data_IF_894362887299
#
_entry.id   IF_894362887299
#
_cell.length_a   1.000
_cell.length_b   1.000
_cell.length_c   1.000
_cell.angle_alpha   90.00
_cell.angle_beta   90.00
_cell.angle_gamma   90.00
#
_symmetry.space_group_name_H-M   'P 1'
#
loop_
_entity.id
_entity.type
_entity.pdbx_description
1 polymer ?
#
# COMPACT_ATOMS: atom_id res chain seq x y z
N UNK A 1 11.58 6.30 -7.03
CA UNK A 1 12.74 6.49 -7.55
C UNK A 1 13.68 5.53 -7.62
N UNK A 2 13.21 5.09 -9.22
CA UNK A 2 14.14 4.14 -9.78
C UNK A 2 15.82 4.48 -9.81
N UNK A 3 16.39 4.04 -9.42
CA UNK A 3 17.89 3.54 -10.24
C UNK A 3 18.29 2.78 -11.33
N UNK A 4 18.84 3.68 -11.70
CA UNK A 4 19.73 2.22 -13.52
C UNK A 4 20.93 2.43 -13.81
N UNK A 5 21.58 1.82 -13.66
CA UNK A 5 22.83 1.25 -14.20
C UNK A 5 22.60 0.14 -15.64
N UNK A 6 23.85 0.29 -16.71
CA UNK A 6 23.60 -0.45 -18.05
C UNK A 6 23.15 -2.23 -17.50
N UNK A 7 23.57 -2.54 -16.20
CA UNK A 7 23.47 -4.02 -15.90
C UNK A 7 22.83 -3.99 -14.57
N UNK A 8 22.23 -2.81 -14.01
CA UNK A 8 21.57 -2.89 -13.00
C UNK A 8 20.40 -2.26 -12.95
N UNK A 9 18.71 -2.53 -12.82
CA UNK A 9 18.08 -1.72 -12.50
C UNK A 9 17.21 -2.31 -11.42
N UNK A 10 17.17 -1.43 -10.59
CA UNK A 10 17.02 -1.25 -9.15
C UNK A 10 15.50 -0.37 -9.79
N UNK A 11 13.80 -0.74 -8.85
CA UNK A 11 12.53 -0.41 -9.26
C UNK A 11 12.40 -0.31 -7.41
N UNK A 12 11.97 0.94 -6.96
CA UNK A 12 11.57 1.05 -5.80
C UNK A 12 9.88 1.00 -5.52
N UNK A 13 9.31 0.32 -4.78
CA UNK A 13 8.07 0.09 -4.61
C UNK A 13 7.57 0.99 -3.09
N UNK A 14 6.62 1.89 -3.19
CA UNK A 14 6.07 2.96 -2.51
C UNK A 14 5.05 2.33 -1.87
N UNK A 15 5.36 1.49 -0.37
CA UNK A 15 4.41 0.84 0.62
C UNK A 15 3.71 2.09 0.51
N UNK A 16 3.15 1.63 2.39
CA UNK A 16 1.95 2.16 3.19
C UNK A 16 2.55 3.59 3.56
N UNK A 17 3.51 3.59 3.22
CA UNK A 17 4.32 5.48 3.21
C UNK A 17 3.88 6.63 1.80
N UNK A 18 2.50 6.49 2.04
CA UNK A 18 2.17 7.38 0.92
C UNK A 18 0.80 8.52 1.78
N UNK A 19 1.46 9.76 1.30
CA UNK A 19 0.81 11.08 1.67
C UNK A 19 -0.63 11.06 1.81
N UNK A 20 -1.14 10.32 1.13
CA UNK A 20 -2.87 10.18 1.16
C UNK A 20 -3.57 8.59 2.33
N UNK A 21 -2.44 8.31 2.60
CA UNK A 21 -2.73 7.26 4.12
C UNK A 21 -2.30 8.14 5.52
N UNK A 22 -0.96 8.87 5.14
CA UNK A 22 -0.84 9.92 6.31
C UNK A 22 -2.28 10.93 6.53
N UNK A 23 -2.89 11.31 5.64
CA UNK A 23 -3.79 12.50 5.74
C UNK A 23 -5.05 11.44 6.29
N UNK A 24 -5.30 10.44 5.78
CA UNK A 24 -6.51 9.31 6.37
C UNK A 24 -6.58 9.62 7.64
N UNK A 25 -5.24 8.84 7.80
CA UNK A 25 -5.05 8.44 9.64
C UNK A 25 -5.18 9.33 10.35
N UNK A 26 -4.85 10.74 10.28
CA UNK A 26 -4.91 12.03 10.74
C UNK A 26 -6.32 12.42 11.11
N UNK A 27 -6.67 12.50 10.28
CA UNK A 27 -8.40 12.80 9.75
C UNK A 27 -8.90 11.88 10.83
N UNK A 28 -8.85 10.28 10.60
CA UNK A 28 -9.74 9.70 11.39
C UNK A 28 -8.96 9.59 12.83
N UNK A 29 -8.02 10.16 12.96
CA UNK A 29 -7.33 9.90 14.60
C UNK A 29 -8.40 11.11 15.01
N UNK A 30 -7.98 12.69 14.71
CA UNK A 30 -8.54 13.71 15.37
C UNK A 30 -10.01 14.18 15.54
N UNK A 31 -10.96 13.11 14.43
CA UNK A 31 -12.13 12.93 14.85
C UNK A 31 -12.43 12.14 15.63
N UNK A 32 -11.77 10.90 15.76
CA UNK A 32 -12.02 9.64 16.91
C UNK A 32 -11.19 10.52 18.26
N UNK A 33 -10.49 11.19 18.31
CA UNK A 33 -9.79 12.05 19.46
C UNK A 33 -11.51 13.00 19.87
N UNK A 34 -12.05 13.74 19.06
CA UNK A 34 -12.80 14.55 19.13
C UNK A 34 -14.37 13.74 19.39
N UNK A 35 -14.31 12.41 19.30
CA UNK A 35 -15.54 11.79 19.41
C UNK A 35 -15.51 11.08 21.38
N UNK A 36 -14.23 11.00 21.66
CA UNK A 36 -13.50 10.40 22.51
C UNK A 36 -13.87 11.11 23.65
N UNK A 37 -13.68 12.76 23.47
CA UNK A 37 -13.62 14.04 23.68
C UNK A 37 -15.08 14.07 24.31
N UNK A 38 -15.41 14.40 23.77
CA UNK A 38 -16.76 15.06 23.50
C UNK A 38 -17.78 13.50 24.33
N UNK A 39 -17.57 12.15 24.53
CA UNK A 39 -18.42 11.89 25.36
C UNK A 39 -17.87 11.73 26.73
N UNK A 40 -16.65 11.94 27.02
CA UNK A 40 -15.87 12.38 28.11
C UNK A 40 -16.26 13.38 28.92
N UNK A 41 -16.47 14.55 28.25
CA UNK A 41 -17.20 15.24 28.64
C UNK A 41 -18.50 15.33 29.36
N UNK A 42 -19.25 14.62 28.34
CA UNK A 42 -20.85 14.79 28.35
C UNK A 42 -20.59 13.72 29.88
N UNK A 43 -19.76 13.00 30.03
CA UNK A 43 -20.16 12.10 31.39
C UNK A 43 -19.49 12.73 32.47
N UNK A 44 -18.41 13.80 32.53
CA UNK A 44 -17.69 14.36 33.57
C UNK A 44 -18.78 15.55 34.16
N UNK A 45 -19.63 16.29 32.63
CA UNK A 45 -20.27 17.52 32.71
C UNK A 45 -19.45 18.27 33.12
N UNK A 46 -18.14 18.42 32.38
CA UNK A 46 -17.00 19.61 31.91
C UNK A 46 -16.66 19.99 30.74
N UNK A 47 -16.72 20.76 30.47
CA UNK A 47 -16.18 21.42 29.17
C UNK A 47 -14.63 20.93 29.14
N UNK A 48 -14.07 19.58 28.52
CA UNK A 48 -13.08 19.58 28.00
C UNK A 48 -12.09 19.99 26.53
N UNK A 49 -13.30 20.33 25.73
CA UNK A 49 -13.07 21.25 24.24
C UNK A 49 -14.08 22.51 24.39
N UNK A 50 -13.21 23.61 24.84
CA UNK A 50 -13.71 25.34 24.53
C UNK A 50 -14.53 25.13 23.10
N UNK A 51 -14.50 24.54 22.56
CA UNK A 51 -14.99 24.32 20.86
C UNK A 51 -16.25 23.86 20.52
N UNK A 52 -16.91 23.03 21.77
CA UNK A 52 -18.10 22.50 21.66
C UNK A 52 -18.97 22.79 23.08
N UNK A 53 -19.96 23.41 23.42
CA UNK A 53 -20.82 23.24 24.69
C UNK A 53 -21.15 21.59 24.92
N UNK A 54 -20.60 21.43 26.21
CA UNK A 54 -21.38 20.47 26.51
C UNK A 54 -23.08 20.68 27.11
N UNK A 55 -23.69 21.78 27.02
CA UNK A 55 -24.58 21.72 27.43
C UNK A 55 -26.14 21.32 26.75
N UNK A 56 -25.50 20.58 25.53
CA UNK A 56 -26.50 20.29 24.16
C UNK A 56 -26.26 19.02 24.03
N UNK A 57 -25.72 18.23 24.80
CA UNK A 57 -25.72 16.41 24.48
C UNK A 57 -25.32 15.83 26.25
N UNK A 58 -27.02 14.96 26.02
CA UNK A 58 -27.01 14.23 27.26
C UNK A 58 -25.96 12.80 26.88
N UNK A 59 -25.64 12.58 27.91
CA UNK A 59 -24.76 11.03 28.05
C UNK A 59 -25.29 9.98 27.66
N UNK A 60 -26.92 9.96 28.33
CA UNK A 60 -27.29 8.27 27.46
C UNK A 60 -28.35 9.44 26.52
N UNK A 61 -28.19 8.73 25.28
CA UNK A 61 -27.73 7.77 25.01
C UNK A 61 -26.81 8.38 23.97
N UNK A 62 -26.38 9.65 23.64
CA UNK A 62 -25.86 10.26 22.71
C UNK A 62 -24.55 10.04 23.64
N UNK A 63 -23.90 10.60 23.93
CA UNK A 63 -22.71 10.62 24.59
C UNK A 63 -21.64 9.22 24.43
N UNK A 64 -22.50 8.25 24.98
CA UNK A 64 -21.77 6.79 24.68
C UNK A 64 -21.90 6.39 23.65
N UNK A 65 -22.79 6.75 22.91
CA UNK A 65 -22.79 6.26 21.22
C UNK A 65 -21.23 6.91 21.03
N UNK A 66 -21.23 8.14 20.89
CA UNK A 66 -20.33 8.90 20.71
C UNK A 66 -18.57 8.71 21.57
N UNK A 67 -18.78 7.78 22.71
CA UNK A 67 -17.24 7.64 23.42
C UNK A 67 -17.06 5.62 22.44
N UNK A 68 -17.92 5.33 21.96
CA UNK A 68 -18.03 4.04 21.56
C UNK A 68 -17.23 3.96 20.44
N UNK A 69 -17.88 4.91 19.51
CA UNK A 69 -17.41 5.66 17.99
C UNK A 69 -16.08 5.98 17.99
N UNK A 70 -15.74 6.66 19.03
CA UNK A 70 -14.69 7.36 18.90
C UNK A 70 -13.20 6.41 19.27
N UNK A 71 -13.86 5.57 20.49
CA UNK A 71 -13.05 4.64 20.41
C UNK A 71 -12.38 3.47 19.32
N UNK A 72 -13.58 2.89 18.63
CA UNK A 72 -13.47 2.21 17.79
C UNK A 72 -12.66 3.05 16.86
N UNK A 73 -12.99 4.21 16.66
CA UNK A 73 -12.01 5.18 15.23
C UNK A 73 -10.67 5.26 15.76
N UNK A 74 -10.14 5.12 17.10
CA UNK A 74 -8.88 5.01 17.45
C UNK A 74 -8.34 4.04 17.47
N UNK A 75 -8.49 2.98 17.32
CA UNK A 75 -8.14 1.35 17.09
C UNK A 75 -8.04 1.38 15.34
N UNK A 76 -8.99 1.99 14.81
CA UNK A 76 -8.61 1.85 13.32
C UNK A 76 -7.56 2.73 12.95
N UNK A 77 -7.83 3.92 13.60
CA UNK A 77 -6.24 5.08 13.37
C UNK A 77 -5.46 4.79 13.73
N UNK A 78 -5.23 4.11 14.78
CA UNK A 78 -3.92 3.67 15.32
C UNK A 78 -3.46 2.35 14.87
N UNK A 79 -4.20 1.44 14.11
CA UNK A 79 -3.77 0.31 13.23
C UNK A 79 -3.22 1.37 11.85
N UNK A 80 -3.96 1.97 11.47
CA UNK A 80 -3.12 2.50 9.75
C UNK A 80 -1.93 3.62 10.24
N UNK A 81 -1.56 3.96 11.30
CA UNK A 81 -0.34 4.77 11.79
C UNK A 81 0.62 3.79 12.41
N UNK A 82 0.36 2.09 12.43
CA UNK A 82 1.13 1.34 12.76
C UNK A 82 1.44 0.64 11.38
N UNK A 83 0.84 0.72 10.44
CA UNK A 83 0.92 -0.12 9.17
C UNK A 83 1.67 1.15 8.70
N UNK A 84 1.79 2.67 8.83
CA UNK A 84 2.45 2.75 7.95
C UNK A 84 4.05 3.29 8.53
N UNK A 85 4.29 3.50 9.71
CA UNK A 85 5.36 3.34 10.84
C UNK A 85 6.38 1.76 10.68
N UNK A 86 5.32 1.12 10.11
CA UNK A 86 6.10 -0.60 9.54
C UNK A 86 6.29 -0.56 8.26
N UNK A 87 5.89 0.69 7.26
CA UNK A 87 6.10 0.58 6.01
C UNK A 87 5.10 -0.57 5.21
N UNK A 88 4.38 -1.15 5.75
CA UNK A 88 3.91 -2.27 4.84
C UNK A 88 3.76 -2.14 3.75
N UNK A 89 4.22 -3.56 2.73
CA UNK A 89 3.90 -3.45 1.40
C UNK A 89 4.77 -2.94 0.49
N UNK A 90 5.73 -1.98 1.42
CA UNK A 90 6.98 -1.43 0.51
C UNK A 90 8.20 -2.44 -0.05
N UNK A 91 8.66 -2.38 -0.65
CA UNK A 91 9.62 -3.08 -1.29
C UNK A 91 10.89 -2.20 -2.88
N UNK A 92 11.59 -3.40 -3.12
CA UNK A 92 12.22 -2.95 -4.29
C UNK A 92 12.29 -4.33 -5.12
N UNK A 93 12.43 -4.09 -6.47
CA UNK A 93 12.57 -5.31 -7.32
C UNK A 93 13.40 -4.90 -8.02
N UNK A 94 14.92 -5.83 -7.95
CA UNK A 94 16.02 -5.53 -8.69
C UNK A 94 16.10 -6.75 -9.62
N UNK A 95 16.77 -6.35 -10.86
CA UNK A 95 17.45 -7.04 -12.00
C UNK A 95 18.78 -6.58 -12.44
N UNK A 96 19.47 -7.95 -11.42
CA UNK A 96 21.23 -7.84 -12.08
C UNK A 96 21.63 -8.61 -12.89
N UNK A 97 21.90 -7.98 -14.35
CA UNK A 97 21.91 -8.79 -15.83
C UNK A 97 23.49 -9.33 -15.65
N UNK A 98 24.63 -8.71 -14.71
CA UNK A 98 26.32 -9.50 -14.46
C UNK A 98 26.06 -10.94 -13.34
N UNK A 99 24.67 -10.68 -12.58
CA UNK A 99 24.90 -12.13 -11.53
C UNK A 99 23.82 -12.89 -12.79
N UNK A 100 22.72 -11.88 -13.55
CA UNK A 100 21.97 -12.96 -13.94
C UNK A 100 20.40 -13.33 -13.20
N UNK A 101 20.36 -12.63 -12.10
CA UNK A 101 19.42 -12.47 -11.12
C UNK A 101 18.51 -11.74 -10.78
N UNK A 102 16.93 -12.09 -10.09
CA UNK A 102 15.97 -11.41 -10.21
C UNK A 102 16.11 -11.48 -9.00
N UNK A 103 15.71 -10.20 -7.90
CA UNK A 103 15.42 -10.27 -6.26
C UNK A 103 13.77 -9.47 -6.42
N UNK A 104 13.20 -10.14 -6.06
CA UNK A 104 11.75 -9.06 -5.52
C UNK A 104 11.72 -9.24 -3.68
N UNK A 105 11.69 -8.11 -3.32
CA UNK A 105 11.52 -8.01 -2.09
C UNK A 105 10.58 -7.07 -1.53
N UNK A 106 9.69 -7.82 -0.69
CA UNK A 106 8.77 -6.86 -0.12
C UNK A 106 8.62 -7.06 1.69
N UNK A 107 7.89 -5.82 2.44
CA UNK A 107 7.93 -5.90 3.76
C UNK A 107 6.56 -6.40 3.26
N UNK A 108 6.76 -7.12 4.15
CA UNK A 108 4.99 -7.86 4.60
C UNK A 108 4.39 -7.22 6.34
N UNK A 109 3.69 -7.51 7.02
CA UNK A 109 2.60 -7.73 8.11
C UNK A 109 4.38 -7.67 9.33
N UNK A 110 4.09 -7.09 10.36
CA UNK A 110 5.02 -7.31 11.71
C UNK A 110 4.42 -8.92 12.19
N UNK A 111 5.81 -9.66 12.31
CA UNK A 111 5.64 -10.85 12.26
C UNK A 111 6.44 -12.24 11.45
N UNK A 112 6.90 -13.54 12.29
CA UNK A 112 7.79 -13.82 11.75
C UNK A 112 8.47 -13.84 10.49
N UNK A 113 7.47 -13.75 9.32
CA UNK A 113 7.57 -13.70 8.11
C UNK A 113 7.38 -12.35 7.60
N UNK A 114 7.96 -11.55 8.39
CA UNK A 114 7.65 -10.26 8.12
C UNK A 114 8.78 -9.57 6.58
N UNK A 115 9.43 -10.14 6.05
CA UNK A 115 10.78 -10.48 5.20
C UNK A 115 10.12 -10.92 3.57
N UNK A 116 9.47 -10.87 2.94
CA UNK A 116 9.12 -11.46 1.39
C UNK A 116 10.36 -11.28 0.77
N UNK A 117 11.20 -12.24 0.43
CA UNK A 117 12.40 -12.01 -0.59
C UNK A 117 12.58 -13.00 -1.39
N UNK A 118 12.43 -12.88 -3.00
CA UNK A 118 12.47 -14.48 -3.81
C UNK A 118 13.31 -14.00 -4.77
N UNK A 119 13.98 -15.04 -4.99
CA UNK A 119 15.16 -14.95 -5.88
C UNK A 119 15.17 -15.49 -7.01
N UNK A 120 14.89 -15.32 -8.49
CA UNK A 120 14.81 -16.14 -9.84
C UNK A 120 16.15 -16.16 -10.44
N UNK A 121 16.35 -17.21 -11.33
CA UNK A 121 17.45 -17.06 -12.30
C UNK A 121 16.71 -16.11 -13.48
N UNK A 122 17.21 -15.10 -13.93
CA UNK A 122 16.68 -14.69 -15.53
C UNK A 122 16.74 -15.29 -16.68
N UNK A 123 17.09 -16.60 -16.55
CA UNK A 123 17.16 -18.03 -17.27
C UNK A 123 15.57 -18.28 -17.30
N UNK A 124 14.97 -18.08 -16.09
CA UNK A 124 13.79 -18.96 -16.07
C UNK A 124 12.51 -18.05 -16.08
N UNK A 125 12.70 -16.68 -16.11
CA UNK A 125 11.85 -15.67 -16.83
C UNK A 125 11.48 -15.89 -18.38
N UNK A 126 10.20 -16.32 -18.83
CA UNK A 126 9.47 -16.57 -20.15
C UNK A 126 9.01 -15.75 -21.07
N UNK A 127 8.36 -14.52 -19.97
CA UNK A 127 7.90 -13.82 -20.83
C UNK A 127 7.37 -12.25 -19.67
N UNK A 128 6.83 -11.22 -20.12
CA UNK A 128 6.11 -10.06 -19.44
C UNK A 128 4.75 -10.14 -19.87
N UNK A 129 3.97 -10.46 -18.85
CA UNK A 129 2.60 -9.97 -19.41
C UNK A 129 1.69 -8.94 -18.79
N UNK A 130 1.20 -8.67 -20.07
CA UNK A 130 0.34 -7.37 -19.51
C UNK A 130 -1.39 -8.06 -19.56
N UNK A 131 -1.70 -8.03 -18.09
CA UNK A 131 -3.08 -8.11 -17.93
C UNK A 131 -3.92 -6.60 -18.05
N UNK A 132 -5.15 -6.76 -18.81
CA UNK A 132 -5.80 -5.25 -19.11
C UNK A 132 -7.19 -5.69 -18.29
N UNK A 133 -8.03 -5.63 -17.55
CA UNK A 133 -9.08 -5.81 -17.39
C UNK A 133 -9.94 -4.97 -17.64
N UNK A 134 -10.95 -4.51 -18.68
CA UNK A 134 -11.22 -3.47 -19.23
C UNK A 134 -13.12 -3.73 -18.24
N UNK A 135 -13.41 -2.47 -17.30
CA UNK A 135 -14.48 -2.53 -16.84
C UNK A 135 -14.90 -1.11 -15.80
N UNK A 136 -15.74 -1.56 -15.13
CA UNK A 136 -15.93 -0.86 -14.17
C UNK A 136 -14.92 0.61 -13.40
N UNK A 137 -14.05 -0.66 -12.50
CA UNK A 137 -12.92 -0.12 -11.95
C UNK A 137 -11.84 -1.19 -13.32
N UNK A 138 -11.07 0.01 -14.08
CA UNK A 138 -9.89 -0.91 -15.09
C UNK A 138 -8.44 -1.34 -14.35
N UNK A 139 -8.36 -2.53 -14.33
CA UNK A 139 -7.05 -2.65 -13.41
C UNK A 139 -6.31 -3.03 -14.69
N UNK A 140 -4.64 -2.78 -14.69
CA UNK A 140 -3.84 -2.90 -15.46
C UNK A 140 -2.50 -3.44 -14.46
N UNK A 141 -2.19 -4.84 -15.14
CA UNK A 141 -1.37 -5.55 -14.16
C UNK A 141 -0.20 -5.83 -14.67
N UNK A 142 1.07 -5.47 -14.82
CA UNK A 142 1.93 -6.16 -15.21
C UNK A 142 2.59 -7.73 -14.21
N UNK A 143 2.84 -8.34 -14.80
CA UNK A 143 3.21 -9.82 -14.61
C UNK A 143 4.32 -10.22 -14.63
N UNK A 144 5.34 -11.34 -14.61
CA UNK A 144 6.72 -11.91 -15.13
C UNK A 144 6.12 -13.32 -14.45
N UNK A 145 5.89 -13.65 -15.96
CA UNK A 145 6.06 -15.13 -15.98
C UNK A 145 7.35 -15.82 -16.11
N UNK A 146 7.43 -16.75 -14.64
CA UNK A 146 8.51 -18.03 -14.66
C UNK A 146 8.39 -19.24 -14.60
N UNK A 147 8.99 -20.15 -15.08
CA UNK A 147 9.21 -21.14 -15.41
C UNK A 147 8.92 -22.06 -14.38
N UNK A 148 8.02 -22.81 -14.16
CA UNK A 148 7.35 -23.53 -13.51
C UNK A 148 6.78 -23.30 -12.12
N UNK A 149 6.84 -21.95 -11.71
CA UNK A 149 6.62 -21.21 -10.54
C UNK A 149 5.30 -20.53 -10.92
N UNK A 150 5.04 -20.42 -12.03
CA UNK A 150 3.80 -19.42 -12.78
C UNK A 150 3.61 -17.42 -12.80
N UNK A 151 3.03 -16.98 -12.74
CA UNK A 151 2.92 -15.51 -12.66
C UNK A 151 2.64 -14.77 -11.60
N UNK A 152 4.12 -14.00 -11.51
CA UNK A 152 4.45 -13.03 -10.51
C UNK A 152 3.95 -11.16 -10.60
N UNK A 153 2.93 -10.69 -10.05
CA UNK A 153 3.06 -9.44 -10.02
C UNK A 153 4.22 -8.11 -9.57
N UNK A 154 4.15 -7.51 -10.95
CA UNK A 154 5.65 -7.00 -10.84
C UNK A 154 5.05 -5.19 -10.26
N UNK A 155 3.76 -5.02 -10.77
CA UNK A 155 2.84 -3.86 -10.57
C UNK A 155 2.18 -4.04 -9.44
N UNK A 156 1.60 -2.86 -8.83
CA UNK A 156 0.68 -3.35 -7.66
C UNK A 156 -0.81 -2.84 -8.26
N UNK A 157 -2.24 -3.30 -7.90
CA UNK A 157 -3.23 -3.36 -8.42
C UNK A 157 -3.50 -1.68 -8.04
N UNK A 158 -2.87 -0.97 -7.35
CA UNK A 158 -3.52 0.57 -6.90
C UNK A 158 -2.30 1.48 -7.50
N UNK A 159 -1.59 1.16 -8.27
CA UNK A 159 -0.56 2.37 -9.13
C UNK A 159 -2.18 2.52 -10.88
N UNK A 160 -2.58 3.19 -10.77
CA UNK A 160 -3.61 3.99 -12.21
C UNK A 160 -2.86 4.52 -12.90
N UNK A 161 -1.63 3.43 -13.30
CA UNK A 161 -1.11 3.81 -14.76
C UNK A 161 -1.96 3.59 -15.68
N UNK A 162 -1.43 5.16 -16.81
CA UNK A 162 -2.10 5.09 -17.97
C UNK A 162 -1.87 3.79 -19.27
N UNK A 163 -2.39 3.41 -19.99
CA UNK A 163 -1.69 2.24 -20.59
C UNK A 163 -0.58 2.91 -21.60
N UNK A 164 -0.27 3.60 -22.25
CA UNK A 164 1.16 3.99 -22.35
C UNK A 164 2.26 4.25 -21.32
N UNK A 165 1.84 4.07 -20.06
CA UNK A 165 2.78 4.45 -19.09
C UNK A 165 3.33 2.40 -19.02
N UNK A 166 2.47 1.42 -18.56
CA UNK A 166 2.32 0.66 -18.23
C UNK A 166 2.82 -0.16 -19.67
N UNK A 167 2.41 -0.19 -21.29
CA UNK A 167 3.09 -0.31 -22.61
C UNK A 167 4.73 0.02 -22.39
N UNK A 168 4.70 0.91 -21.97
CA UNK A 168 6.34 1.64 -21.61
C UNK A 168 7.12 0.87 -20.84
N UNK A 169 6.70 0.53 -19.78
CA UNK A 169 7.46 0.08 -18.35
C UNK A 169 7.33 -1.62 -19.29
N UNK A 170 6.47 -2.18 -19.61
CA UNK A 170 6.64 -3.50 -19.86
C UNK A 170 7.69 -3.80 -21.01
N UNK A 171 7.90 -2.32 -21.74
CA UNK A 171 8.60 -2.50 -23.35
C UNK A 171 9.89 -3.04 -22.85
N UNK A 172 10.13 -1.58 -21.70
CA UNK A 172 11.65 -1.16 -21.04
C UNK A 172 12.12 -2.98 -20.26
N UNK A 173 10.86 -3.13 -19.62
CA UNK A 173 11.24 -4.74 -18.80
C UNK A 173 11.54 -5.57 -19.76
N UNK A 174 10.70 -5.95 -20.68
CA UNK A 174 11.24 -6.87 -21.77
C UNK A 174 12.54 -7.12 -22.15
N UNK A 175 12.66 -5.33 -23.15
CA UNK A 175 14.41 -5.19 -23.58
C UNK A 175 15.51 -5.04 -22.43
N UNK A 176 15.41 -5.20 -21.26
CA UNK A 176 16.31 -5.13 -20.18
C UNK A 176 16.68 -6.74 -20.29
N UNK A 177 15.50 -7.30 -20.02
CA UNK A 177 15.53 -9.02 -19.77
C UNK A 177 15.35 -9.49 -20.89
N UNK A 178 15.64 -9.02 -22.24
CA UNK A 178 15.75 -9.84 -23.48
C UNK A 178 14.26 -11.12 -23.30
N UNK A 179 13.38 -10.44 -23.30
CA UNK A 179 11.74 -11.87 -22.86
C UNK A 179 11.03 -10.97 -23.69
N UNK A 180 9.84 -12.01 -24.75
CA UNK A 180 8.90 -11.58 -25.21
C UNK A 180 7.84 -10.88 -24.04
N UNK A 181 7.12 -9.90 -24.60
CA UNK A 181 5.82 -9.40 -23.84
C UNK A 181 4.65 -9.99 -24.42
N UNK A 182 3.70 -10.45 -23.72
CA UNK A 182 2.42 -11.00 -23.86
C UNK A 182 1.22 -10.30 -23.41
N UNK A 183 0.19 -9.82 -24.00
CA UNK A 183 -0.71 -9.12 -23.92
C UNK A 183 -1.97 -9.97 -23.70
N UNK A 184 -2.76 -9.91 -22.49
CA UNK A 184 -4.00 -10.33 -22.16
C UNK A 184 -5.22 -9.33 -22.25
#
# INVERSE_FOLDING_TARGET
MSWRSEHIWIERLVGSRKLSNFFWALILFLGSLGFVLVGTSSYLGKNFISLVPYQQIIFFPQGIVMSFYGIAGLFISSYLWCTISWNVGSGYDRFDLKEGIVCIFRWGFPGKKRRIFLRFRMKDIQSIRIEVKEGIYPRRILYMEIKGQGAIPLTRTDENLTLGEIEQKAAKLAYFLRVPIEVF
#
